data_IF_791315344772
#
_entry.id   IF_791315344772
#
_cell.length_a   1.000
_cell.length_b   1.000
_cell.length_c   1.000
_cell.angle_alpha   90.00
_cell.angle_beta   90.00
_cell.angle_gamma   90.00
#
_symmetry.space_group_name_H-M   'P 1'
#
loop_
_entity.id
_entity.type
_entity.pdbx_description
1 polymer ?
#
# COMPACT_ATOMS: atom_id res chain seq x y z
N UNK A 1 -3.97 -3.73 -6.51
CA UNK A 1 -5.51 -4.37 -6.88
C UNK A 1 -6.18 -4.09 -6.14
N UNK A 2 -7.78 -4.27 -6.53
CA UNK A 2 -8.61 -3.83 -6.45
C UNK A 2 -9.71 -5.22 -6.02
N UNK A 3 -10.49 -5.06 -4.18
CA UNK A 3 -10.96 -6.20 -4.23
C UNK A 3 -12.23 -5.88 -4.23
N UNK A 4 -13.46 -6.25 -5.30
CA UNK A 4 -14.55 -6.08 -5.46
C UNK A 4 -15.56 -7.32 -4.96
N UNK A 5 -16.62 -7.11 -4.25
CA UNK A 5 -17.54 -8.11 -3.02
C UNK A 5 -18.94 -7.98 -3.78
N UNK A 6 -19.22 -9.28 -4.77
CA UNK A 6 -20.38 -9.01 -5.23
C UNK A 6 -21.70 -10.12 -4.91
N UNK A 7 -22.75 -9.67 -4.32
CA UNK A 7 -23.99 -10.72 -4.10
C UNK A 7 -23.85 -11.54 -5.51
N UNK A 8 -24.35 -13.26 -4.86
CA UNK A 8 -24.17 -14.24 -5.67
C UNK A 8 -25.41 -14.41 -6.02
N UNK A 9 -26.63 -15.76 -6.52
CA UNK A 9 -27.58 -16.00 -6.02
C UNK A 9 -27.29 -17.20 -4.70
N UNK A 10 -28.64 -17.47 -3.95
CA UNK A 10 -28.40 -18.63 -2.47
C UNK A 10 -27.40 -17.77 -1.32
N UNK A 11 -27.48 -16.65 -1.25
CA UNK A 11 -26.57 -15.83 0.16
C UNK A 11 -25.03 -16.35 -0.12
N UNK A 12 -24.73 -16.39 -1.19
CA UNK A 12 -23.29 -16.59 -1.39
C UNK A 12 -22.97 -14.91 -2.39
N UNK A 13 -21.62 -14.45 -2.15
CA UNK A 13 -20.90 -13.36 -2.25
C UNK A 13 -19.80 -14.05 -3.17
N UNK A 14 -19.16 -13.27 -4.46
CA UNK A 14 -18.26 -13.50 -4.68
C UNK A 14 -17.23 -12.34 -4.87
N UNK A 15 -15.87 -12.96 -4.72
CA UNK A 15 -14.98 -11.73 -4.51
C UNK A 15 -14.64 -11.66 -5.95
N UNK A 16 -14.09 -10.94 -6.29
CA UNK A 16 -13.30 -10.71 -7.71
C UNK A 16 -12.23 -9.81 -7.40
N UNK A 17 -11.10 -9.91 -7.60
CA UNK A 17 -9.60 -9.59 -7.65
C UNK A 17 -9.33 -8.58 -8.96
N UNK A 18 -9.04 -7.41 -9.18
CA UNK A 18 -8.75 -7.09 -9.89
C UNK A 18 -7.08 -6.01 -10.02
N UNK A 19 -6.82 -6.66 -10.91
CA UNK A 19 -5.37 -6.21 -11.50
C UNK A 19 -4.74 -5.08 -12.78
N UNK A 20 -4.52 -3.91 -12.97
CA UNK A 20 -4.18 -3.12 -13.65
C UNK A 20 -2.88 -3.82 -13.97
N UNK A 21 -2.84 -3.78 -15.56
CA UNK A 21 -1.85 -4.74 -16.60
C UNK A 21 -1.48 -3.53 -17.28
N UNK A 22 -1.58 -2.27 -17.61
CA UNK A 22 -1.14 -0.82 -17.66
C UNK A 22 0.20 -0.42 -16.21
N UNK A 23 -0.67 -0.45 -15.61
CA UNK A 23 -0.08 0.32 -14.08
C UNK A 23 -0.76 -0.07 -12.79
N UNK A 24 0.39 -1.55 -12.86
CA UNK A 24 -0.01 -2.46 -11.61
C UNK A 24 0.10 -1.52 -10.31
N UNK A 25 -0.70 -1.87 -9.45
CA UNK A 25 -0.18 -1.06 -8.07
C UNK A 25 1.14 -2.01 -7.37
N UNK A 26 2.08 -1.19 -6.57
CA UNK A 26 3.12 -1.78 -5.69
C UNK A 26 3.15 -2.89 -5.18
N UNK A 27 1.72 -2.79 -4.36
CA UNK A 27 0.93 -4.49 -3.84
C UNK A 27 0.66 -5.35 -4.55
N UNK A 28 0.40 -5.46 -5.83
CA UNK A 28 0.09 -6.20 -6.88
C UNK A 28 0.78 -7.68 -6.55
N UNK A 29 2.05 -7.50 -6.65
CA UNK A 29 2.79 -8.90 -6.72
C UNK A 29 3.17 -9.56 -5.63
N UNK A 30 2.98 -8.68 -4.67
CA UNK A 30 3.16 -9.31 -3.51
C UNK A 30 1.39 -10.10 -2.60
N UNK A 31 0.59 -9.68 -3.52
CA UNK A 31 -0.74 -10.64 -3.39
C UNK A 31 -0.46 -11.41 -4.00
N UNK A 32 -0.23 -11.68 -5.44
CA UNK A 32 0.21 -12.71 -6.03
C UNK A 32 0.99 -13.62 -5.58
N UNK A 33 2.38 -13.49 -5.08
CA UNK A 33 2.95 -14.15 -4.29
C UNK A 33 2.17 -14.81 -3.04
N UNK A 34 1.61 -14.21 -2.00
CA UNK A 34 0.19 -14.46 -1.31
C UNK A 34 -0.45 -15.88 -1.99
N UNK A 35 -1.34 -15.30 -2.91
CA UNK A 35 -2.17 -16.19 -3.56
C UNK A 35 -1.44 -17.36 -4.51
N UNK A 36 -0.14 -17.54 -4.57
CA UNK A 36 0.25 -18.46 -5.06
C UNK A 36 0.76 -19.52 -3.97
N UNK A 37 1.65 -18.79 -2.55
CA UNK A 37 2.10 -19.58 -1.66
C UNK A 37 0.57 -20.05 -1.05
N UNK A 38 -0.88 -19.99 -1.23
CA UNK A 38 -1.77 -20.38 -0.58
C UNK A 38 -2.55 -21.14 -1.43
N UNK A 39 -2.02 -21.43 -3.04
CA UNK A 39 -2.75 -22.15 -3.54
C UNK A 39 -3.77 -21.95 -3.92
N UNK A 40 -4.12 -20.65 -3.99
CA UNK A 40 -5.57 -20.15 -4.52
C UNK A 40 -5.47 -19.86 -5.82
N UNK A 41 -6.46 -19.92 -6.40
CA UNK A 41 -6.41 -20.59 -7.77
C UNK A 41 -7.94 -20.21 -7.98
N UNK A 42 -7.96 -18.84 -8.95
CA UNK A 42 -9.88 -18.23 -9.38
C UNK A 42 -10.40 -19.65 -10.44
N UNK A 43 -11.71 -18.86 -10.29
CA UNK A 43 -12.66 -19.96 -10.90
C UNK A 43 -12.34 -19.44 -12.34
N UNK A 44 -12.72 -18.01 -12.70
CA UNK A 44 -12.55 -17.86 -13.61
C UNK A 44 -11.39 -17.03 -13.66
N UNK A 45 -10.65 -16.30 -14.68
CA UNK A 45 -9.76 -15.51 -15.33
C UNK A 45 -9.89 -14.80 -16.61
N UNK A 46 -10.21 -13.47 -16.93
CA UNK A 46 -10.33 -13.05 -17.67
C UNK A 46 -9.74 -11.93 -17.91
N UNK A 47 -9.39 -11.12 -19.01
CA UNK A 47 -8.93 -9.68 -19.17
C UNK A 47 -9.63 -8.84 -19.93
N UNK A 48 -10.14 -7.56 -19.72
CA UNK A 48 -11.18 -6.69 -20.21
C UNK A 48 -10.75 -5.52 -19.62
N UNK A 49 -11.56 -4.37 -20.36
CA UNK A 49 -11.49 -3.20 -19.66
C UNK A 49 -12.21 -2.75 -18.40
N UNK A 50 -11.44 -2.30 -17.28
CA UNK A 50 -11.97 -1.69 -16.04
C UNK A 50 -11.44 -0.55 -15.76
N UNK A 51 -12.33 0.28 -15.75
CA UNK A 51 -12.11 1.70 -14.98
C UNK A 51 -11.46 2.73 -16.35
N UNK A 52 -11.12 2.50 -17.40
CA UNK A 52 -10.84 2.93 -18.52
C UNK A 52 -9.57 2.10 -18.78
N UNK A 53 -8.58 1.26 -18.21
CA UNK A 53 -7.48 0.39 -17.80
C UNK A 53 -7.74 -1.07 -18.63
N UNK A 54 -6.90 -1.49 -19.39
CA UNK A 54 -6.35 -3.13 -19.55
C UNK A 54 -6.25 -3.88 -18.24
N UNK A 55 -7.39 -4.54 -17.79
CA UNK A 55 -7.27 -5.07 -16.47
C UNK A 55 -7.66 -6.51 -16.57
N UNK A 56 -6.89 -7.46 -15.71
CA UNK A 56 -6.81 -8.45 -15.20
C UNK A 56 -7.97 -8.60 -14.26
N UNK A 57 -9.14 -9.61 -14.34
CA UNK A 57 -9.59 -9.83 -13.69
C UNK A 57 -9.76 -11.27 -12.78
N UNK A 58 -9.46 -11.54 -11.57
CA UNK A 58 -9.76 -13.17 -11.12
C UNK A 58 -10.81 -13.37 -10.25
N UNK A 59 -12.20 -13.96 -10.42
CA UNK A 59 -13.15 -14.59 -9.79
C UNK A 59 -13.15 -15.67 -8.94
N UNK A 60 -13.70 -15.46 -7.55
CA UNK A 60 -14.10 -16.34 -6.52
C UNK A 60 -14.94 -16.09 -5.97
N UNK A 61 -14.95 -18.13 -4.98
CA UNK A 61 -16.42 -18.23 -4.43
C UNK A 61 -15.87 -17.39 -3.21
N UNK A 62 -17.14 -17.09 -2.50
CA UNK A 62 -17.28 -15.93 -1.16
C UNK A 62 -16.40 -16.44 -0.15
N UNK A 63 -17.23 -18.04 0.29
CA UNK A 63 -16.88 -19.10 0.99
C UNK A 63 -14.76 -19.11 1.30
N UNK A 64 -14.39 -19.18 -0.39
CA UNK A 64 -12.87 -19.65 -0.41
C UNK A 64 -12.45 -18.22 -0.31
N UNK A 65 -12.54 -17.12 -1.13
CA UNK A 65 -11.14 -16.42 -0.69
C UNK A 65 -11.56 -15.62 0.64
N UNK A 66 -12.94 -15.36 1.05
CA UNK A 66 -13.54 -14.60 1.82
C UNK A 66 -12.23 -14.60 3.16
N UNK A 67 -12.04 -15.64 3.71
CA UNK A 67 -10.97 -16.28 4.51
C UNK A 67 -9.67 -15.60 4.38
N UNK A 68 -9.16 -15.51 3.19
CA UNK A 68 -8.12 -14.70 2.86
C UNK A 68 -7.94 -13.03 2.54
N UNK A 69 -9.45 -12.22 2.36
CA UNK A 69 -9.46 -11.04 2.27
C UNK A 69 -8.88 -10.10 3.64
N UNK A 70 -8.66 -10.58 4.62
CA UNK A 70 -8.03 -10.27 6.13
C UNK A 70 -6.45 -10.45 5.52
N UNK A 71 -6.01 -10.84 5.28
CA UNK A 71 -4.27 -11.13 4.94
C UNK A 71 -3.92 -10.36 3.71
N UNK A 72 -4.54 -10.49 2.42
CA UNK A 72 -4.58 -9.51 1.36
C UNK A 72 -4.53 -7.88 1.83
N UNK A 73 -6.16 -7.55 2.54
CA UNK A 73 -6.15 -6.14 3.03
C UNK A 73 -4.95 -6.03 4.12
N UNK A 74 -4.13 -6.49 5.37
CA UNK A 74 -2.78 -6.52 5.65
C UNK A 74 -1.62 -5.57 4.99
N UNK A 75 -2.10 -6.47 3.17
CA UNK A 75 -1.00 -6.99 2.42
C UNK A 75 -0.59 -5.27 1.44
N UNK A 76 -2.16 -4.88 1.38
CA UNK A 76 -2.58 -3.44 1.47
C UNK A 76 -2.16 -1.96 1.93
N UNK A 77 -2.92 -2.95 3.37
CA UNK A 77 -3.00 -1.84 3.93
C UNK A 77 -0.97 -1.17 4.47
N UNK A 78 -0.61 -2.28 4.89
CA UNK A 78 1.52 -1.98 4.55
C UNK A 78 1.96 -0.75 3.61
N UNK A 79 1.22 -1.06 2.32
CA UNK A 79 1.99 -0.32 1.28
C UNK A 79 1.27 1.20 1.41
N UNK A 80 -0.42 1.35 1.75
CA UNK A 80 -1.22 2.63 2.20
C UNK A 80 0.00 3.04 3.30
N UNK A 81 0.56 2.33 4.70
CA UNK A 81 1.32 2.69 5.53
C UNK A 81 2.51 3.56 5.07
N UNK A 82 3.14 2.55 4.27
CA UNK A 82 4.45 3.31 3.98
C UNK A 82 4.80 4.38 2.91
N UNK A 83 3.72 4.48 2.15
CA UNK A 83 3.30 5.96 1.02
C UNK A 83 2.84 7.03 1.39
N UNK A 84 1.94 6.78 2.92
CA UNK A 84 1.42 8.51 3.53
C UNK A 84 2.69 8.32 4.66
N UNK A 85 3.45 7.69 5.53
CA UNK A 85 4.74 8.13 5.91
C UNK A 85 5.87 8.65 5.08
N UNK A 86 6.20 8.17 3.85
CA UNK A 86 6.96 8.62 2.85
C UNK A 86 6.44 9.85 2.37
N UNK A 87 5.16 10.40 2.30
CA UNK A 87 4.51 11.65 1.95
C UNK A 87 5.01 12.48 3.46
N UNK A 88 4.65 12.03 4.31
CA UNK A 88 4.79 13.03 5.53
C UNK A 88 6.44 13.38 5.97
N UNK A 89 6.98 12.51 5.65
CA UNK A 89 8.86 13.08 5.63
C UNK A 89 9.07 13.83 4.67
N UNK A 90 8.37 13.61 3.25
CA UNK A 90 8.72 14.69 2.37
C UNK A 90 8.42 16.35 2.63
N UNK A 91 6.96 15.91 3.26
CA UNK A 91 6.24 17.48 4.09
C UNK A 91 7.13 17.73 4.80
N UNK A 92 7.68 16.97 5.70
CA UNK A 92 8.70 17.58 6.92
C UNK A 92 9.85 18.26 6.28
N UNK A 93 10.10 17.61 5.56
CA UNK A 93 11.52 17.98 4.52
C UNK A 93 11.24 19.47 3.90
N UNK A 94 10.41 19.11 3.05
CA UNK A 94 9.86 20.79 2.37
C UNK A 94 9.46 21.91 3.17
N UNK A 95 8.18 21.82 3.83
CA UNK A 95 6.89 22.60 5.13
C UNK A 95 8.07 22.83 6.29
N UNK A 96 9.28 23.25 6.04
CA UNK A 96 9.85 23.93 7.73
C UNK A 96 10.35 25.53 6.75
N UNK A 97 10.31 25.85 8.27
CA UNK A 97 11.33 27.31 8.60
C UNK A 97 12.92 27.18 8.33
N UNK A 98 13.07 25.66 8.17
CA UNK A 98 14.48 25.10 7.89
C UNK A 98 14.98 24.00 6.94
N UNK A 99 14.30 24.09 5.61
CA UNK A 99 14.24 23.25 4.87
C UNK A 99 14.88 21.80 4.24
N UNK A 100 15.11 21.05 4.09
CA UNK A 100 16.60 19.90 4.20
C UNK A 100 16.50 19.87 2.74
N UNK A 101 17.14 20.12 1.99
CA UNK A 101 16.91 19.72 0.45
C UNK A 101 17.92 18.13 0.49
N UNK A 102 17.37 17.49 -0.66
CA UNK A 102 17.91 16.57 -0.54
C UNK A 102 18.45 16.52 -2.20
N UNK A 103 19.65 16.50 -2.34
CA UNK A 103 19.78 16.06 -3.71
C UNK A 103 19.14 14.51 -4.48
N UNK A 104 18.38 15.08 -5.55
CA UNK A 104 17.65 14.27 -6.18
C UNK A 104 18.21 12.51 -6.57
N UNK A 105 19.43 12.48 -7.01
CA UNK A 105 20.25 11.56 -6.74
C UNK A 105 20.18 10.39 -5.54
N UNK A 106 19.99 11.11 -4.55
CA UNK A 106 20.42 10.76 -3.29
C UNK A 106 18.15 10.34 -2.62
N UNK A 107 18.04 10.83 -3.36
CA UNK A 107 16.59 11.11 -2.51
C UNK A 107 15.56 10.13 -2.53
N UNK A 108 15.97 9.11 -3.37
CA UNK A 108 15.08 7.52 -3.10
C UNK A 108 15.18 6.85 -1.89
N UNK A 109 16.80 6.70 -1.64
CA UNK A 109 17.68 5.59 -1.03
C UNK A 109 17.35 6.82 0.10
N UNK A 110 17.73 8.25 0.52
CA UNK A 110 17.06 8.58 1.98
C UNK A 110 16.33 8.87 2.10
N UNK A 111 15.03 8.65 1.37
CA UNK A 111 13.31 8.77 2.29
C UNK A 111 13.47 6.99 2.52
N UNK A 112 13.72 6.18 1.67
CA UNK A 112 13.74 4.55 2.08
C UNK A 112 14.19 4.33 3.62
N UNK A 113 15.75 4.90 3.51
CA UNK A 113 16.26 4.98 5.15
C UNK A 113 15.12 5.47 6.53
N UNK A 114 14.73 6.76 6.04
CA UNK A 114 14.38 7.79 6.87
C UNK A 114 12.81 6.78 7.14
N UNK A 115 12.20 6.34 6.16
CA UNK A 115 10.90 5.37 6.15
C UNK A 115 11.37 4.13 7.22
N UNK A 116 12.43 3.58 7.05
CA UNK A 116 12.87 2.87 7.75
C UNK A 116 12.99 3.30 9.71
N UNK A 117 13.35 4.50 9.30
CA UNK A 117 13.33 4.76 11.05
C UNK A 117 12.63 5.07 11.58
N UNK A 118 11.29 5.64 11.13
CA UNK A 118 10.55 6.33 11.14
C UNK A 118 9.04 5.64 11.26
N UNK A 119 9.15 4.47 10.27
CA UNK A 119 8.20 3.37 10.41
C UNK A 119 8.09 2.35 11.72
N UNK A 120 7.66 3.04 12.77
CA UNK A 120 6.82 2.50 13.73
C UNK A 120 5.75 2.45 14.36
N UNK A 121 5.05 1.30 15.08
CA UNK A 121 4.19 1.48 15.77
C UNK A 121 3.09 3.23 16.38
N UNK A 122 4.05 4.65 16.35
CA UNK A 122 3.70 5.53 16.93
C UNK A 122 3.34 5.81 15.85
N UNK A 123 3.97 6.05 14.87
CA UNK A 123 4.33 7.28 13.28
C UNK A 123 2.81 6.96 12.66
N UNK A 124 1.94 5.59 12.68
CA UNK A 124 1.15 4.97 11.51
C UNK A 124 -0.23 4.65 13.06
N UNK A 125 -1.58 5.66 13.10
CA UNK A 125 -2.62 4.99 14.19
C UNK A 125 -3.86 5.02 13.09
N UNK A 126 -4.46 4.11 13.65
CA UNK A 126 -6.04 4.29 12.89
C UNK A 126 -6.76 4.86 14.57
N UNK A 127 -7.28 5.67 13.99
CA UNK A 127 -8.13 6.92 14.70
C UNK A 127 -9.51 5.72 14.58
N UNK A 128 -10.24 6.39 15.43
CA UNK A 128 -11.87 6.01 16.20
C UNK A 128 -12.85 6.01 14.84
N UNK A 129 -12.71 7.12 13.93
CA UNK A 129 -13.54 6.95 12.94
C UNK A 129 -13.14 6.26 11.57
N UNK A 130 -12.16 5.38 11.68
CA UNK A 130 -11.61 4.31 10.97
C UNK A 130 -10.94 5.05 9.84
N UNK A 131 -10.13 6.20 9.93
CA UNK A 131 -9.27 6.97 9.27
C UNK A 131 -7.89 6.98 10.06
N UNK A 132 -7.00 7.17 9.23
CA UNK A 132 -5.49 6.49 9.29
C UNK A 132 -4.66 8.03 9.61
N UNK A 133 -4.17 8.34 10.23
CA UNK A 133 -3.15 9.51 11.03
C UNK A 133 -1.86 9.00 10.76
N UNK A 134 -0.94 9.85 10.52
CA UNK A 134 0.87 9.94 10.45
C UNK A 134 1.22 10.98 11.22
N UNK A 135 1.80 10.36 12.68
CA UNK A 135 2.20 11.41 13.44
C UNK A 135 4.25 11.02 13.56
N UNK A 136 4.94 12.11 12.85
CA UNK A 136 5.97 12.23 12.71
C UNK A 136 6.15 13.57 13.26
N UNK A 137 7.44 13.20 14.27
CA UNK A 137 8.37 14.64 14.77
C UNK A 137 8.68 15.17 13.71
N UNK A 138 8.25 16.10 12.85
CA UNK A 138 9.33 17.19 11.99
C UNK A 138 10.52 17.79 12.00
N UNK A 139 10.91 17.83 13.38
CA UNK A 139 12.37 18.01 13.75
C UNK A 139 13.58 16.55 13.93
N UNK A 140 12.97 15.64 14.51
CA UNK A 140 13.61 14.43 14.40
C UNK A 140 13.19 14.17 12.50
N UNK A 141 12.69 13.89 11.90
CA UNK A 141 12.93 13.87 10.99
C UNK A 141 13.81 14.44 9.87
N UNK A 142 13.81 15.94 10.48
CA UNK A 142 14.94 16.86 9.29
C UNK A 142 16.23 16.61 10.16
N UNK A 143 16.44 16.37 11.03
CA UNK A 143 17.81 15.92 11.80
C UNK A 143 18.35 14.43 11.03
N UNK A 144 17.37 13.63 10.98
CA UNK A 144 18.01 12.42 10.81
C UNK A 144 18.51 12.66 9.17
N UNK A 145 17.84 13.24 8.49
CA UNK A 145 18.33 13.41 7.02
C UNK A 145 19.16 14.46 6.90
N UNK A 146 19.59 15.36 8.04
CA UNK A 146 20.93 16.34 7.81
C UNK A 146 22.13 15.26 8.27
N UNK A 147 21.89 14.26 9.21
CA UNK A 147 22.36 13.55 9.80
C UNK A 147 23.11 12.26 8.18
N UNK A 148 21.83 12.16 7.45
CA UNK A 148 22.30 11.06 5.99
C UNK A 148 23.20 12.03 5.13
N UNK A 149 22.68 13.09 5.15
CA UNK A 149 23.81 13.67 4.41
C UNK A 149 25.10 14.50 4.62
N UNK A 150 25.08 14.65 5.53
CA UNK A 150 26.74 14.60 6.41
C UNK A 150 27.11 13.45 6.51
N UNK A 151 27.09 12.44 6.18
CA UNK A 151 27.71 11.16 5.71
C UNK A 151 27.41 10.83 4.22
#
# INVERSE_FOLDING_TARGET
MIIRVEPAEFFMYRVILIANLENPDPEDQDIRDYMEANELEPKYRSEGDYEGHRSESMQFGGCYLGRHTGEINLIQQRYIEQELISHEINRHLGESDQPVEIPEERREGAVAELLTNFHNDDAFKKLDDGTYEVALDGEAVREAARNLLGN
#
